data_IF_633727438711
#
_entry.id   IF_633727438711
#
_cell.length_a   1.000
_cell.length_b   1.000
_cell.length_c   1.000
_cell.angle_alpha   90.00
_cell.angle_beta   90.00
_cell.angle_gamma   90.00
#
_symmetry.space_group_name_H-M   'P 1'
#
loop_
_entity.id
_entity.type
_entity.pdbx_description
1 polymer ?
#
# COMPACT_ATOMS: atom_id res chain seq x y z
N UNK A 1 -20.11 -11.18 -22.51
CA UNK A 1 -19.25 -11.50 -24.07
C UNK A 1 -19.89 -10.51 -25.45
N UNK A 2 -19.41 -10.53 -26.22
CA UNK A 2 -19.71 -10.10 -27.31
C UNK A 2 -20.52 -11.12 -28.59
N UNK A 3 -22.06 -10.88 -28.51
CA UNK A 3 -22.53 -11.88 -29.22
C UNK A 3 -23.06 -11.44 -30.64
N UNK A 4 -21.84 -11.48 -31.56
CA UNK A 4 -22.35 -10.77 -33.19
C UNK A 4 -21.62 -11.99 -33.61
N UNK A 5 -21.92 -11.98 -35.33
CA UNK A 5 -21.36 -12.44 -36.28
C UNK A 5 -20.00 -12.04 -36.44
N UNK A 6 -18.87 -13.35 -37.09
CA UNK A 6 -17.44 -13.36 -36.88
C UNK A 6 -17.51 -12.40 -38.48
N UNK A 7 -16.64 -11.95 -38.92
CA UNK A 7 -15.16 -11.81 -37.90
C UNK A 7 -15.85 -10.46 -37.03
N UNK A 8 -14.96 -10.09 -35.91
CA UNK A 8 -15.34 -9.24 -34.76
C UNK A 8 -13.91 -8.74 -34.21
N UNK A 9 -13.86 -7.34 -34.84
CA UNK A 9 -12.70 -6.17 -34.64
C UNK A 9 -13.65 -5.78 -32.97
N UNK A 10 -12.17 -6.10 -32.25
CA UNK A 10 -12.43 -5.45 -31.27
C UNK A 10 -10.92 -4.05 -31.34
N UNK A 11 -11.74 -2.89 -30.67
CA UNK A 11 -10.76 -1.63 -29.88
C UNK A 11 -11.10 -1.55 -28.79
N UNK A 12 -10.28 -1.13 -27.88
CA UNK A 12 -10.08 -0.17 -26.40
C UNK A 12 -9.62 0.84 -26.28
N UNK A 13 -10.77 1.74 -25.61
CA UNK A 13 -10.59 2.73 -25.08
C UNK A 13 -10.91 3.11 -23.90
N UNK A 14 -9.90 4.28 -23.46
CA UNK A 14 -9.39 5.17 -21.83
C UNK A 14 -9.83 6.02 -22.07
N UNK A 15 -10.94 6.62 -21.21
CA UNK A 15 -11.19 8.13 -21.07
C UNK A 15 -11.73 8.70 -22.51
N UNK A 16 -12.24 7.83 -23.61
CA UNK A 16 -12.42 7.83 -24.80
C UNK A 16 -11.31 8.17 -25.68
N UNK A 17 -10.25 8.20 -25.41
CA UNK A 17 -8.75 7.65 -26.18
C UNK A 17 -8.63 6.40 -26.41
N UNK A 18 -8.32 5.97 -28.27
CA UNK A 18 -7.84 5.18 -28.57
C UNK A 18 -6.76 4.36 -27.84
N UNK A 19 -6.81 3.19 -26.87
CA UNK A 19 -5.64 2.65 -26.51
C UNK A 19 -5.18 1.87 -28.02
N UNK A 20 -3.70 2.12 -28.41
CA UNK A 20 -3.26 1.67 -29.40
C UNK A 20 -2.87 0.11 -29.14
N UNK A 21 -2.93 -0.72 -30.41
CA UNK A 21 -2.73 -2.46 -30.23
C UNK A 21 -3.61 -3.30 -29.40
N UNK A 22 -4.18 -2.27 -28.59
CA UNK A 22 -5.50 -3.06 -27.77
C UNK A 22 -6.42 -3.43 -28.91
N UNK A 23 -6.10 -4.33 -29.61
CA UNK A 23 -7.50 -5.11 -30.19
C UNK A 23 -7.83 -6.55 -30.44
N UNK A 24 -7.26 -7.35 -28.74
CA UNK A 24 -7.49 -8.41 -28.59
C UNK A 24 -8.89 -8.73 -27.66
N UNK A 25 -9.95 -9.74 -28.04
CA UNK A 25 -11.18 -9.64 -26.93
C UNK A 25 -11.18 -9.40 -25.58
N UNK A 26 -9.53 -9.62 -25.19
CA UNK A 26 -9.04 -9.61 -23.57
C UNK A 26 -8.22 -8.40 -23.37
N UNK A 27 -8.51 -7.41 -22.79
CA UNK A 27 -7.40 -6.12 -22.48
C UNK A 27 -6.52 -6.99 -21.47
N UNK A 28 -5.29 -7.12 -21.83
CA UNK A 28 -4.11 -7.34 -20.77
C UNK A 28 -3.28 -6.34 -20.44
N UNK A 29 -3.12 -5.89 -19.05
CA UNK A 29 -2.29 -5.02 -18.51
C UNK A 29 -1.30 -5.47 -18.10
N UNK A 30 0.20 -5.89 -18.01
CA UNK A 30 0.59 -6.47 -17.18
C UNK A 30 1.40 -5.80 -16.23
N UNK A 31 1.33 -4.52 -16.24
CA UNK A 31 1.51 -3.41 -15.54
C UNK A 31 0.53 -2.57 -15.56
N UNK A 32 -0.12 -2.09 -14.50
CA UNK A 32 -0.97 -0.62 -14.46
C UNK A 32 -0.71 0.02 -13.90
N UNK A 33 -0.41 1.70 -14.26
CA UNK A 33 -0.25 3.19 -13.49
C UNK A 33 -0.72 4.14 -13.24
N UNK A 34 -1.06 5.09 -12.55
CA UNK A 34 -1.57 6.33 -12.79
C UNK A 34 -2.13 6.52 -13.80
N UNK A 35 -1.58 6.65 -15.17
CA UNK A 35 -1.98 7.21 -16.51
C UNK A 35 -2.77 6.29 -17.02
N UNK A 36 -2.77 4.63 -16.46
CA UNK A 36 -4.10 3.60 -16.94
C UNK A 36 -5.54 4.23 -15.75
N UNK A 37 -5.10 4.82 -15.23
CA UNK A 37 -7.01 4.97 -14.28
C UNK A 37 -7.83 5.54 -15.60
N UNK A 38 -9.06 5.37 -15.15
CA UNK A 38 -10.10 6.37 -16.15
C UNK A 38 -10.91 5.11 -16.38
N UNK A 39 -12.22 5.90 -17.68
CA UNK A 39 -13.08 5.02 -17.59
C UNK A 39 -12.61 3.68 -18.91
N UNK A 40 -12.46 2.87 -18.93
CA UNK A 40 -12.03 1.62 -20.10
C UNK A 40 -13.55 1.28 -20.89
N UNK A 41 -13.68 1.23 -22.21
CA UNK A 41 -14.29 0.45 -22.81
C UNK A 41 -14.18 -0.04 -23.62
N UNK A 42 -14.75 -0.83 -24.53
CA UNK A 42 -14.51 -1.96 -25.70
C UNK A 42 -15.39 -1.46 -27.11
N UNK A 43 -14.67 -1.09 -27.80
CA UNK A 43 -15.96 -1.14 -29.01
C UNK A 43 -15.56 -2.35 -30.09
N UNK A 44 -16.72 -3.05 -30.17
CA UNK A 44 -17.05 -3.98 -31.42
C UNK A 44 -17.53 -3.62 -32.54
N UNK A 45 -16.47 -3.93 -33.36
CA UNK A 45 -17.51 -3.59 -34.91
C UNK A 45 -17.73 -4.76 -35.94
N UNK A 46 -18.51 -5.25 -36.41
CA UNK A 46 -18.56 -5.89 -37.93
C UNK A 46 -19.52 -5.41 -38.97
N UNK A 47 -19.58 -5.82 -39.93
CA UNK A 47 -20.13 -6.08 -41.28
C UNK A 47 -21.89 -5.21 -40.89
N UNK A 48 -22.42 -6.22 -40.01
CA UNK A 48 -23.92 -5.48 -39.60
C UNK A 48 -23.58 -4.33 -38.62
N UNK A 49 -22.63 -3.79 -38.31
CA UNK A 49 -22.51 -2.51 -37.73
C UNK A 49 -21.53 -2.49 -36.44
N UNK A 50 -21.32 -1.45 -35.37
CA UNK A 50 -20.51 -0.98 -34.17
C UNK A 50 -21.27 -1.47 -32.58
N UNK A 51 -20.96 -2.22 -31.75
CA UNK A 51 -21.40 -2.18 -30.25
C UNK A 51 -20.44 -1.18 -29.38
N UNK A 52 -20.82 -0.88 -28.27
CA UNK A 52 -20.00 -0.24 -27.46
C UNK A 52 -20.03 -0.72 -26.17
N UNK A 53 -19.59 -1.31 -25.40
CA UNK A 53 -19.66 -1.53 -24.01
C UNK A 53 -19.84 -0.78 -22.88
N UNK A 54 -20.77 -1.32 -22.09
CA UNK A 54 -20.89 -0.42 -20.84
C UNK A 54 -19.30 -0.22 -20.00
N UNK A 55 -19.34 1.09 -19.91
CA UNK A 55 -17.87 1.30 -18.73
C UNK A 55 -17.27 0.56 -17.68
N UNK A 56 -15.99 0.50 -17.55
CA UNK A 56 -15.64 -0.15 -16.21
C UNK A 56 -14.51 1.27 -15.90
N UNK A 57 -14.90 1.67 -14.55
CA UNK A 57 -13.97 2.16 -13.47
C UNK A 57 -12.42 1.23 -13.87
N UNK A 58 -11.18 1.41 -14.23
CA UNK A 58 -10.07 1.06 -13.46
C UNK A 58 -9.42 2.31 -12.76
N UNK A 59 -9.26 1.73 -11.27
CA UNK A 59 -8.62 2.80 -10.15
C UNK A 59 -7.69 1.77 -9.95
N UNK A 60 -6.56 2.55 -9.50
CA UNK A 60 -5.01 1.33 -9.23
C UNK A 60 -5.35 2.15 -7.25
N UNK A 61 -5.32 1.14 -6.60
CA UNK A 61 -5.35 1.05 -5.01
C UNK A 61 -3.76 1.55 -4.88
N UNK A 62 -3.25 2.73 -3.93
CA UNK A 62 -2.27 2.66 -3.20
C UNK A 62 -2.17 2.45 -1.79
N UNK A 63 -1.60 1.50 -1.54
CA UNK A 63 -1.75 1.66 0.61
C UNK A 63 -0.80 2.02 0.85
N UNK A 64 -0.89 3.06 1.51
CA UNK A 64 0.11 4.59 1.93
C UNK A 64 0.64 3.05 2.93
N UNK A 65 1.64 3.19 2.64
CA UNK A 65 2.65 2.59 3.98
C UNK A 65 2.44 3.17 4.70
N UNK A 66 2.11 3.17 6.53
CA UNK A 66 2.03 3.69 7.39
C UNK A 66 3.46 3.41 7.58
N UNK A 67 4.23 4.23 7.91
CA UNK A 67 6.04 4.23 8.20
C UNK A 67 5.49 3.95 9.81
N UNK A 68 6.37 2.90 10.47
CA UNK A 68 6.44 3.36 12.02
C UNK A 68 7.20 4.47 12.31
N UNK A 69 6.25 5.65 13.23
CA UNK A 69 6.24 6.74 13.61
C UNK A 69 6.47 6.79 15.40
N UNK A 70 7.83 6.82 15.89
CA UNK A 70 8.11 7.26 17.38
C UNK A 70 7.78 8.74 17.67
N UNK A 71 6.56 9.03 18.47
CA UNK A 71 5.94 9.77 19.27
C UNK A 71 7.43 10.64 20.23
N UNK A 72 7.41 11.84 20.18
CA UNK A 72 7.64 12.34 21.54
C UNK A 72 7.79 11.45 23.10
N UNK A 73 8.68 11.15 23.70
CA UNK A 73 8.64 10.74 24.73
C UNK A 73 7.99 10.87 26.02
N UNK A 74 7.25 10.70 26.70
CA UNK A 74 6.79 11.39 28.17
C UNK A 74 7.24 10.65 29.32
N UNK A 75 7.86 11.46 30.55
CA UNK A 75 8.33 10.69 31.31
C UNK A 75 7.46 9.87 32.47
N UNK A 76 7.61 9.07 32.89
CA UNK A 76 6.88 7.67 33.28
C UNK A 76 7.21 7.87 35.01
N UNK A 77 6.31 6.89 36.27
CA UNK A 77 7.04 6.49 37.34
C UNK A 77 8.33 5.83 37.15
N UNK A 78 8.22 4.89 36.48
CA UNK A 78 9.52 3.83 36.68
C UNK A 78 10.64 4.16 35.40
N UNK A 79 10.30 4.94 34.69
CA UNK A 79 11.49 5.81 33.53
C UNK A 79 10.47 6.23 32.28
N UNK A 80 10.42 6.13 30.87
CA UNK A 80 9.94 6.68 29.60
C UNK A 80 8.91 5.71 29.36
N UNK A 81 7.71 6.65 29.09
CA UNK A 81 6.56 6.09 27.83
C UNK A 81 6.62 6.94 26.33
N UNK A 82 6.59 5.84 25.53
CA UNK A 82 6.98 6.48 24.01
C UNK A 82 5.59 5.55 23.32
N UNK A 83 4.81 6.83 22.60
CA UNK A 83 3.80 6.03 22.06
C UNK A 83 4.23 6.68 20.34
N UNK A 84 3.98 5.35 19.39
CA UNK A 84 4.30 4.80 18.05
C UNK A 84 3.26 4.94 17.54
N UNK A 85 3.04 5.50 16.24
CA UNK A 85 2.01 4.86 15.01
C UNK A 85 2.83 4.08 14.18
N UNK A 86 1.86 2.90 14.14
CA UNK A 86 2.52 1.59 13.51
C UNK A 86 1.69 0.84 13.00
N UNK A 87 2.13 0.31 11.81
CA UNK A 87 0.67 -0.87 10.74
C UNK A 87 0.12 -2.25 12.07
N UNK A 88 -1.46 -1.86 12.22
CA UNK A 88 -1.72 -2.70 12.80
C UNK A 88 -1.63 -3.94 12.34
N UNK A 89 -2.31 -5.13 13.19
CA UNK A 89 -1.90 -6.98 12.84
C UNK A 89 -0.40 -6.85 12.69
N UNK A 90 0.85 -6.18 13.04
CA UNK A 90 2.12 -5.88 12.52
C UNK A 90 3.05 -6.24 14.03
N UNK A 91 3.90 -7.13 14.37
CA UNK A 91 4.76 -7.19 15.14
C UNK A 91 5.63 -6.52 15.14
N UNK A 92 6.60 -5.58 16.20
CA UNK A 92 7.53 -5.06 16.10
C UNK A 92 8.25 -4.93 17.67
N UNK A 93 9.83 -4.99 17.73
CA UNK A 93 10.72 -4.89 18.63
C UNK A 93 11.09 -3.23 18.97
N UNK A 94 10.98 -3.04 20.17
CA UNK A 94 11.61 -1.69 20.29
C UNK A 94 12.86 -2.46 21.14
N UNK A 95 14.19 -1.43 20.18
CA UNK A 95 15.31 -1.50 19.88
C UNK A 95 15.81 -0.45 20.64
N UNK A 96 17.11 -0.43 21.73
CA UNK A 96 18.01 0.89 22.62
C UNK A 96 19.28 0.79 21.93
N UNK A 97 20.10 1.41 22.10
CA UNK A 97 21.51 2.03 21.52
C UNK A 97 22.38 3.00 22.17
N UNK A 98 23.11 2.85 22.70
CA UNK A 98 24.34 3.78 23.06
C UNK A 98 25.20 4.70 22.27
N UNK A 99 25.01 3.59 21.54
CA UNK A 99 26.25 4.07 19.95
C UNK A 99 25.97 3.80 19.04
N UNK A 100 24.78 3.78 18.51
CA UNK A 100 23.80 3.92 17.66
C UNK A 100 24.68 2.60 16.27
N UNK A 101 25.33 1.81 17.00
CA UNK A 101 26.17 0.84 16.11
C UNK A 101 25.58 -0.50 16.69
N UNK A 102 25.56 -0.77 18.16
CA UNK A 102 25.01 -2.04 18.98
C UNK A 102 23.81 -1.49 19.76
N UNK A 103 22.77 -2.60 19.18
CA UNK A 103 21.37 -2.51 19.30
C UNK A 103 21.23 -3.71 20.58
N UNK A 104 20.09 -3.81 21.94
CA UNK A 104 19.58 -4.48 22.44
C UNK A 104 18.37 -3.88 22.27
N UNK A 105 17.18 -5.41 22.34
CA UNK A 105 16.05 -5.62 21.90
C UNK A 105 15.52 -5.15 23.71
N UNK A 106 14.69 -4.08 23.54
CA UNK A 106 14.00 -4.04 25.00
C UNK A 106 12.37 -4.36 25.09
N UNK A 107 11.84 -4.59 24.27
CA UNK A 107 10.36 -5.21 24.52
C UNK A 107 10.30 -5.37 22.84
N UNK A 108 9.22 -6.43 23.09
CA UNK A 108 7.98 -6.91 21.11
C UNK A 108 6.63 -6.58 21.67
N UNK A 109 6.03 -6.43 21.03
CA UNK A 109 4.65 -5.50 20.81
C UNK A 109 4.19 -6.09 19.88
N UNK A 110 2.50 -6.31 19.94
CA UNK A 110 2.02 -6.63 18.69
C UNK A 110 0.90 -5.32 18.67
N UNK A 111 0.86 -4.75 17.35
CA UNK A 111 -0.10 -3.80 17.16
C UNK A 111 -1.56 -3.70 16.58
N UNK A 112 -2.70 -3.43 17.80
CA UNK A 112 -3.97 -3.61 17.44
C UNK A 112 -4.76 -3.38 16.89
N UNK A 113 -4.42 -1.49 16.90
CA UNK A 113 -5.10 -0.89 16.48
C UNK A 113 -4.45 0.34 15.39
N UNK A 114 -2.95 0.22 15.18
CA UNK A 114 -2.35 1.00 14.91
C UNK A 114 -1.30 1.93 15.44
N UNK A 115 -1.68 1.82 16.52
CA UNK A 115 -0.87 2.84 17.46
C UNK A 115 -0.38 1.45 18.44
N UNK A 116 1.06 1.53 19.04
CA UNK A 116 1.61 1.09 20.54
C UNK A 116 2.17 2.05 21.54
N UNK A 117 1.83 1.50 22.73
CA UNK A 117 2.45 2.39 24.34
C UNK A 117 3.71 1.34 24.02
N UNK A 118 4.91 1.97 24.52
CA UNK A 118 6.36 0.93 24.92
C UNK A 118 6.60 1.56 26.09
N UNK A 119 6.93 1.39 27.08
CA UNK A 119 7.42 1.54 28.44
C UNK A 119 9.07 0.93 28.85
N UNK A 120 9.48 2.12 28.82
CA UNK A 120 11.28 1.94 28.87
C UNK A 120 11.74 1.59 30.27
N UNK A 121 12.09 1.30 30.81
CA UNK A 121 12.73 1.40 32.32
C UNK A 121 13.60 2.31 32.38
N UNK A 122 13.37 3.56 33.22
CA UNK A 122 14.88 3.69 33.88
C UNK A 122 16.13 3.48 34.23
N UNK A 123 17.02 3.06 32.98
CA UNK A 123 18.13 2.55 33.31
C UNK A 123 19.38 3.77 33.11
N UNK A 124 20.75 3.17 33.95
CA UNK A 124 21.96 3.84 34.50
C UNK A 124 22.40 4.60 33.73
N UNK A 125 22.08 4.92 32.61
CA UNK A 125 22.93 5.99 31.05
C UNK A 125 21.90 7.53 31.00
N UNK A 126 22.77 8.43 30.88
CA UNK A 126 21.67 9.37 30.85
C UNK A 126 21.20 9.93 29.35
N UNK A 127 21.69 9.01 28.12
CA UNK A 127 21.48 9.29 26.86
C UNK A 127 21.50 7.71 26.54
N UNK A 128 20.23 7.54 25.30
CA UNK A 128 20.50 6.55 24.70
C UNK A 128 19.69 6.86 23.13
N UNK A 129 19.78 5.77 22.40
CA UNK A 129 18.86 5.79 21.12
C UNK A 129 17.84 4.80 20.84
N UNK A 130 16.53 5.40 20.54
CA UNK A 130 15.62 3.78 20.41
C UNK A 130 15.22 4.08 18.70
N UNK A 131 14.85 2.85 18.28
CA UNK A 131 14.18 2.61 17.10
C UNK A 131 13.10 1.45 17.19
N UNK A 132 12.37 1.13 16.29
CA UNK A 132 11.26 0.42 16.12
C UNK A 132 11.74 -0.41 14.84
N UNK A 133 11.93 -1.48 15.23
CA UNK A 133 12.46 -2.79 13.98
C UNK A 133 10.81 -3.50 13.71
N UNK A 134 10.54 -3.93 12.85
CA UNK A 134 9.65 -5.29 12.06
C UNK A 134 10.16 -6.57 12.59
N UNK A 135 9.52 -6.92 13.36
CA UNK A 135 9.98 -8.57 13.56
C UNK A 135 9.78 -9.24 12.17
N UNK A 136 10.24 -9.91 11.76
CA UNK A 136 9.91 -10.97 10.42
C UNK A 136 9.19 -12.28 11.08
#
# INVERSE_FOLDING_TARGET
>A
MAGGTEPLDYQWTLDGSVLRGATNRVLTLPVVTRLDQGEVRVIVKNECGTAESAPVELQTVFQAVDLPNLGNPTQAPDGLRIAARVEAGRRYRLQSSTDLRTWRDEATVISESGSIELSVKSLDQPHRFYRLVTHE
#
